data_IF_652086720960
#
_entry.id   IF_652086720960
#
_cell.length_a   1.000
_cell.length_b   1.000
_cell.length_c   1.000
_cell.angle_alpha   90.00
_cell.angle_beta   90.00
_cell.angle_gamma   90.00
#
_symmetry.space_group_name_H-M   'P 1'
#
loop_
_entity.id
_entity.type
_entity.pdbx_description
1 polymer ?
#
# COMPACT_ATOMS: atom_id res chain seq x y z
N UNK A 1 -5.85 35.47 -7.60
CA UNK A 1 -6.34 34.11 -8.84
C UNK A 1 -5.27 34.15 -9.45
N UNK A 2 -4.02 33.34 -9.29
CA UNK A 2 -2.78 33.22 -10.02
C UNK A 2 -2.51 32.12 -11.13
N UNK A 3 -2.00 32.45 -11.84
CA UNK A 3 -2.27 31.76 -13.42
C UNK A 3 -2.06 30.39 -13.62
N UNK A 4 -2.18 29.39 -12.57
CA UNK A 4 -1.76 27.81 -12.23
C UNK A 4 -2.92 27.10 -12.72
N UNK A 5 -4.13 27.12 -13.15
CA UNK A 5 -5.20 26.59 -13.59
C UNK A 5 -6.01 25.77 -14.33
N UNK A 6 -4.75 26.12 -15.26
CA UNK A 6 -5.28 25.45 -17.09
C UNK A 6 -3.70 24.52 -17.47
N UNK A 7 -3.05 23.87 -17.05
CA UNK A 7 -2.22 23.13 -17.55
C UNK A 7 -2.70 21.83 -18.66
N UNK A 8 -4.32 21.49 -18.74
CA UNK A 8 -4.59 20.46 -19.74
C UNK A 8 -5.16 21.16 -21.01
N UNK A 9 -4.78 22.92 -21.28
CA UNK A 9 -5.13 23.65 -22.26
C UNK A 9 -4.68 22.77 -23.48
N UNK A 10 -5.14 22.67 -24.68
CA UNK A 10 -5.44 22.05 -25.75
C UNK A 10 -5.04 20.22 -26.19
N UNK A 11 -5.22 19.89 -24.52
CA UNK A 11 -5.23 18.36 -24.47
C UNK A 11 -7.29 18.14 -25.13
N UNK A 12 -6.90 16.97 -25.74
CA UNK A 12 -8.35 16.14 -26.32
C UNK A 12 -8.05 15.00 -25.68
N UNK A 13 -8.90 14.36 -24.66
CA UNK A 13 -8.76 13.28 -24.09
C UNK A 13 -10.15 12.43 -24.00
N UNK A 14 -9.68 11.21 -25.11
CA UNK A 14 -10.93 10.17 -24.90
C UNK A 14 -10.99 9.28 -23.58
N UNK A 15 -11.99 9.66 -23.01
CA UNK A 15 -12.89 8.97 -21.71
C UNK A 15 -13.88 7.68 -21.85
N UNK A 16 -13.41 6.36 -21.37
CA UNK A 16 -14.80 5.70 -21.39
C UNK A 16 -15.28 5.62 -20.21
N UNK A 17 -16.26 5.20 -19.62
CA UNK A 17 -17.40 4.93 -18.45
C UNK A 17 -17.16 6.35 -17.32
N UNK A 18 -17.65 7.43 -18.48
CA UNK A 18 -17.52 8.58 -17.54
C UNK A 18 -19.24 8.53 -16.54
N UNK A 19 -20.19 8.00 -17.16
CA UNK A 19 -21.27 7.62 -16.68
C UNK A 19 -20.99 7.45 -15.10
N UNK A 20 -19.94 6.58 -14.74
CA UNK A 20 -19.42 5.98 -13.36
C UNK A 20 -19.36 7.10 -12.40
N UNK A 21 -18.80 7.05 -11.15
CA UNK A 21 -19.29 7.44 -9.53
C UNK A 21 -17.71 8.39 -10.18
N UNK A 22 -16.57 7.97 -10.38
CA UNK A 22 -15.39 8.72 -10.81
C UNK A 22 -15.64 9.37 -11.83
N UNK A 23 -16.37 8.80 -12.73
CA UNK A 23 -16.12 9.35 -14.12
C UNK A 23 -17.54 10.80 -13.89
N UNK A 24 -18.03 11.04 -13.18
CA UNK A 24 -19.06 11.59 -12.98
C UNK A 24 -18.20 12.93 -12.01
N UNK A 25 -17.37 12.87 -11.33
CA UNK A 25 -16.00 14.03 -10.94
C UNK A 25 -15.29 14.15 -11.55
N UNK A 26 -14.51 13.61 -12.70
CA UNK A 26 -13.58 13.21 -13.50
C UNK A 26 -13.93 14.24 -14.27
N UNK A 27 -14.85 14.21 -15.23
CA UNK A 27 -15.38 15.06 -16.83
C UNK A 27 -15.57 16.35 -16.22
N UNK A 28 -16.29 16.86 -15.36
CA UNK A 28 -16.15 18.19 -15.04
C UNK A 28 -14.48 19.25 -14.03
N UNK A 29 -14.05 18.13 -13.98
CA UNK A 29 -12.78 18.62 -12.91
C UNK A 29 -11.96 18.81 -14.42
N UNK A 30 -11.57 17.97 -15.29
CA UNK A 30 -10.86 17.76 -16.58
C UNK A 30 -11.21 19.14 -17.56
N UNK A 31 -12.46 19.58 -17.25
CA UNK A 31 -12.83 20.72 -18.43
C UNK A 31 -12.75 21.74 -17.82
N UNK A 32 -12.87 21.82 -16.76
CA UNK A 32 -12.41 23.30 -15.80
C UNK A 32 -11.14 23.24 -15.92
N UNK A 33 -10.13 22.64 -16.44
CA UNK A 33 -8.66 22.49 -16.23
C UNK A 33 -7.93 22.70 -17.75
N UNK A 34 -9.11 22.60 -18.70
CA UNK A 34 -8.55 23.07 -19.98
C UNK A 34 -8.77 22.01 -20.75
N UNK A 35 -9.15 20.54 -20.72
CA UNK A 35 -9.15 19.43 -21.27
C UNK A 35 -10.45 19.71 -22.03
N UNK A 36 -10.26 19.28 -23.42
CA UNK A 36 -11.37 18.98 -24.55
C UNK A 36 -11.77 17.39 -24.15
N UNK A 37 -12.70 17.23 -24.19
CA UNK A 37 -13.49 15.49 -23.71
C UNK A 37 -14.40 14.88 -24.57
N UNK A 38 -13.70 13.98 -25.29
CA UNK A 38 -14.66 13.03 -25.81
C UNK A 38 -14.92 11.75 -24.92
N UNK A 39 -16.42 11.85 -25.13
CA UNK A 39 -16.59 10.72 -24.06
C UNK A 39 -17.51 9.51 -24.70
N UNK A 40 -17.03 7.97 -24.44
CA UNK A 40 -17.51 6.98 -24.69
C UNK A 40 -18.16 6.01 -24.01
N UNK A 41 -19.62 5.58 -24.37
CA UNK A 41 -20.64 4.77 -23.68
C UNK A 41 -20.95 3.78 -24.65
N UNK A 42 -21.51 2.73 -23.76
CA UNK A 42 -22.64 1.76 -24.55
C UNK A 42 -23.62 2.58 -25.10
N UNK A 43 -24.30 3.36 -24.37
CA UNK A 43 -25.51 4.75 -24.99
C UNK A 43 -24.83 5.78 -24.83
N UNK A 44 -24.45 6.40 -26.05
CA UNK A 44 -24.07 7.67 -26.15
C UNK A 44 -25.61 8.88 -25.89
N UNK A 45 -26.46 8.19 -26.10
CA UNK A 45 -27.60 9.49 -25.93
C UNK A 45 -27.91 9.57 -24.37
N UNK A 46 -27.93 8.77 -23.35
CA UNK A 46 -27.48 8.72 -22.08
C UNK A 46 -26.53 9.44 -21.87
N UNK A 47 -25.60 8.80 -22.07
CA UNK A 47 -24.08 10.00 -21.82
C UNK A 47 -24.09 10.90 -22.02
N UNK A 48 -25.01 11.91 -23.48
CA UNK A 48 -25.34 13.14 -23.75
C UNK A 48 -26.14 13.46 -22.22
N UNK A 49 -27.19 13.24 -22.18
CA UNK A 49 -28.12 13.68 -20.85
C UNK A 49 -27.81 13.63 -19.44
N UNK A 50 -26.04 13.13 -19.65
CA UNK A 50 -25.46 13.68 -18.14
C UNK A 50 -24.42 14.35 -18.37
N UNK A 51 -23.96 14.70 -19.73
CA UNK A 51 -23.05 15.68 -20.20
C UNK A 51 -22.89 15.73 -21.53
N UNK A 52 -24.15 17.32 -21.32
CA UNK A 52 -24.85 17.77 -22.71
C UNK A 52 -23.37 18.55 -23.56
N UNK A 53 -22.56 19.30 -23.02
CA UNK A 53 -21.47 20.01 -23.21
C UNK A 53 -20.47 19.30 -23.94
N UNK A 54 -20.35 17.75 -24.10
CA UNK A 54 -19.31 17.27 -24.59
C UNK A 54 -19.91 16.23 -25.76
N UNK A 55 -18.73 16.11 -26.27
CA UNK A 55 -18.88 14.88 -27.26
C UNK A 55 -19.04 13.76 -27.07
N UNK A 56 -20.12 12.67 -27.32
CA UNK A 56 -20.73 11.61 -26.88
C UNK A 56 -20.80 10.68 -27.83
N UNK A 57 -20.36 9.80 -27.56
CA UNK A 57 -20.00 8.64 -28.76
C UNK A 57 -20.18 7.38 -27.87
N UNK A 58 -20.72 6.44 -29.12
CA UNK A 58 -20.87 5.12 -28.51
C UNK A 58 -19.42 4.36 -28.98
N UNK A 59 -19.59 3.37 -28.15
CA UNK A 59 -17.95 2.74 -27.99
C UNK A 59 -17.51 1.73 -29.08
N UNK A 60 -18.57 1.59 -30.28
CA UNK A 60 -18.39 0.82 -31.12
C UNK A 60 -17.61 1.92 -32.05
N UNK A 61 -17.94 3.14 -31.97
CA UNK A 61 -17.23 4.73 -32.57
C UNK A 61 -15.64 4.43 -32.34
N UNK A 62 -15.03 4.21 -31.40
CA UNK A 62 -13.98 4.25 -30.62
C UNK A 62 -12.91 4.84 -31.53
N UNK A 63 -12.69 3.51 -32.50
CA UNK A 63 -11.36 3.99 -33.67
C UNK A 63 -11.46 5.22 -34.77
N UNK A 64 -12.87 5.64 -34.82
CA UNK A 64 -12.92 6.82 -35.38
C UNK A 64 -13.10 7.85 -34.83
N UNK A 65 -13.89 8.22 -34.45
CA UNK A 65 -14.09 9.54 -32.69
C UNK A 65 -12.80 9.88 -31.90
N UNK A 66 -12.20 8.69 -31.32
CA UNK A 66 -10.93 9.03 -31.23
C UNK A 66 -9.81 9.55 -31.73
N UNK A 67 -9.77 9.57 -32.80
CA UNK A 67 -8.44 10.19 -33.86
C UNK A 67 -8.29 11.60 -33.37
N UNK A 68 -6.99 11.68 -33.00
CA UNK A 68 -6.31 13.08 -32.36
C UNK A 68 -6.60 13.20 -31.12
N UNK A 69 -6.97 12.41 -30.21
CA UNK A 69 -6.76 12.36 -28.89
C UNK A 69 -5.36 12.28 -28.27
N UNK A 70 -5.07 13.09 -27.46
CA UNK A 70 -3.71 12.82 -27.13
C UNK A 70 -3.78 11.72 -25.62
N UNK A 71 -4.46 11.42 -25.19
CA UNK A 71 -4.68 10.63 -24.13
C UNK A 71 -6.27 10.02 -24.38
N UNK A 72 -5.71 8.44 -23.70
CA UNK A 72 -6.81 7.73 -23.34
C UNK A 72 -7.42 7.55 -21.77
N UNK A 73 -8.50 7.62 -21.12
CA UNK A 73 -8.72 7.73 -19.68
C UNK A 73 -9.85 6.64 -19.62
N UNK A 74 -9.18 5.76 -19.34
CA UNK A 74 -10.21 4.10 -19.01
C UNK A 74 -10.66 3.80 -17.71
N UNK A 75 -12.27 4.17 -17.40
CA UNK A 75 -12.73 4.03 -16.41
C UNK A 75 -13.93 2.96 -16.64
N UNK A 76 -13.72 2.31 -18.03
CA UNK A 76 -15.11 1.63 -17.77
C UNK A 76 -14.43 0.23 -17.04
N UNK A 77 -15.40 -0.48 -16.06
CA UNK A 77 -14.84 -1.53 -15.64
C UNK A 77 -15.95 -2.05 -14.84
N UNK A 78 -15.89 -3.10 -14.65
CA UNK A 78 -17.28 -4.43 -13.73
C UNK A 78 -16.26 -4.36 -12.32
N UNK A 79 -17.39 -3.26 -11.16
CA UNK A 79 -16.92 -3.32 -10.40
C UNK A 79 -17.12 -4.46 -9.23
N UNK A 80 -16.54 -4.64 -7.88
CA UNK A 80 -16.98 -5.32 -6.82
C UNK A 80 -17.78 -6.14 -6.54
N UNK A 81 -19.34 -5.01 -6.39
CA UNK A 81 -20.82 -4.82 -6.61
C UNK A 81 -21.85 -5.53 -7.52
N UNK A 82 -20.71 -5.67 -8.59
CA UNK A 82 -21.70 -6.86 -9.54
C UNK A 82 -21.60 -7.78 -9.50
N UNK A 83 -22.71 -8.64 -9.95
CA UNK A 83 -22.58 -9.39 -10.21
C UNK A 83 -22.51 -10.19 -10.98
N UNK A 84 -21.63 -11.28 -11.17
CA UNK A 84 -20.97 -12.10 -12.26
C UNK A 84 -19.78 -13.30 -11.41
N UNK A 85 -19.88 -14.15 -12.61
CA UNK A 85 -18.17 -14.66 -12.85
C UNK A 85 -17.08 -14.22 -13.04
N UNK A 86 -16.20 -14.96 -12.98
CA UNK A 86 -14.82 -14.64 -13.12
C UNK A 86 -14.64 -14.46 -14.74
N UNK A 87 -15.33 -15.21 -15.46
CA UNK A 87 -15.41 -15.31 -17.10
C UNK A 87 -16.21 -13.88 -17.18
N UNK A 88 -17.31 -13.39 -16.74
CA UNK A 88 -18.03 -12.24 -17.04
C UNK A 88 -16.84 -10.88 -16.74
N UNK A 89 -16.42 -11.36 -15.55
CA UNK A 89 -15.55 -9.85 -14.98
C UNK A 89 -14.14 -10.19 -15.88
N UNK A 90 -13.55 -10.75 -16.25
CA UNK A 90 -12.70 -11.09 -17.43
C UNK A 90 -12.65 -10.47 -18.43
N UNK A 91 -13.76 -10.72 -19.15
CA UNK A 91 -14.28 -10.35 -20.16
C UNK A 91 -14.66 -8.74 -20.62
N UNK A 92 -15.00 -8.21 -19.30
CA UNK A 92 -15.00 -6.79 -19.27
C UNK A 92 -13.98 -5.74 -18.64
N UNK A 93 -13.04 -6.32 -17.99
CA UNK A 93 -12.00 -5.61 -17.13
C UNK A 93 -10.22 -6.02 -18.00
N UNK A 94 -10.13 -7.07 -18.50
CA UNK A 94 -9.53 -7.69 -19.26
C UNK A 94 -9.46 -7.57 -20.85
N UNK A 95 -10.31 -8.54 -21.39
CA UNK A 95 -10.43 -8.67 -22.48
C UNK A 95 -10.76 -7.31 -23.48
N UNK A 96 -12.22 -6.21 -23.08
CA UNK A 96 -12.31 -5.25 -23.48
C UNK A 96 -11.30 -4.38 -23.11
N UNK A 97 -10.49 -4.06 -22.02
CA UNK A 97 -9.44 -3.26 -22.17
C UNK A 97 -8.26 -3.62 -23.06
N UNK A 98 -8.26 -4.54 -23.28
CA UNK A 98 -6.90 -4.84 -24.25
C UNK A 98 -7.42 -4.37 -25.63
N UNK A 99 -8.64 -5.01 -25.99
CA UNK A 99 -8.98 -4.59 -27.47
C UNK A 99 -9.06 -2.70 -27.71
N UNK A 100 -9.66 -1.89 -26.30
CA UNK A 100 -9.58 -0.85 -26.23
C UNK A 100 -7.92 -0.11 -26.42
N UNK A 101 -6.84 -0.45 -26.30
CA UNK A 101 -5.36 -0.29 -25.94
C UNK A 101 -5.09 -0.91 -27.23
N UNK A 102 -5.47 -1.83 -27.94
CA UNK A 102 -4.95 -2.46 -28.95
C UNK A 102 -5.57 -1.40 -30.10
N UNK A 103 -6.75 -0.79 -30.25
CA UNK A 103 -7.24 0.33 -30.80
C UNK A 103 -6.94 1.57 -30.78
N UNK A 104 -6.45 1.96 -29.82
CA UNK A 104 -6.07 3.14 -28.95
C UNK A 104 -4.40 3.52 -29.86
N UNK A 105 -3.64 2.29 -29.41
CA UNK A 105 -2.40 2.77 -30.13
C UNK A 105 -2.63 2.54 -31.37
N UNK A 106 -3.38 2.02 -32.47
CA UNK A 106 -3.62 2.16 -33.89
C UNK A 106 -3.72 3.34 -34.34
N UNK A 107 -4.81 4.61 -33.54
CA UNK A 107 -5.21 5.25 -33.85
C UNK A 107 -4.22 6.68 -32.84
N UNK A 108 -2.97 6.23 -32.82
CA UNK A 108 -1.96 6.80 -32.31
C UNK A 108 -2.17 7.89 -30.58
N UNK A 109 -2.93 6.98 -30.39
CA UNK A 109 -2.90 7.62 -28.65
C UNK A 109 -1.32 6.80 -27.74
N UNK A 110 -0.49 7.42 -27.47
CA UNK A 110 0.36 7.30 -26.76
C UNK A 110 0.73 7.32 -25.51
N UNK A 111 -0.84 7.25 -24.88
CA UNK A 111 -0.87 7.75 -23.14
C UNK A 111 -2.19 7.28 -23.11
N UNK A 112 -2.03 6.44 -21.95
CA UNK A 112 -3.39 5.35 -21.21
C UNK A 112 -3.03 5.17 -19.82
N UNK A 113 -4.24 5.96 -19.65
CA UNK A 113 -4.42 5.75 -18.30
C UNK A 113 -5.72 4.50 -17.84
N UNK A 114 -5.10 3.95 -17.11
CA UNK A 114 -5.88 2.52 -16.89
C UNK A 114 -6.31 2.70 -14.58
N UNK A 115 -7.27 1.74 -14.64
CA UNK A 115 -7.39 1.56 -13.12
C UNK A 115 -7.45 0.53 -12.50
N UNK A 116 -6.48 -0.15 -11.38
CA UNK A 116 -6.66 -0.61 -10.69
C UNK A 116 -7.19 -0.60 -9.17
N UNK A 117 -7.35 -1.66 -8.38
CA UNK A 117 -8.16 -1.57 -7.28
C UNK A 117 -7.19 -2.18 -6.17
N UNK A 118 -7.04 -1.53 -4.95
CA UNK A 118 -6.21 -2.32 -3.70
C UNK A 118 -6.77 -3.31 -3.46
N UNK A 119 -8.02 -3.85 -3.81
CA UNK A 119 -8.31 -5.36 -3.82
C UNK A 119 -7.58 -6.22 -4.81
N UNK A 120 -6.79 -6.04 -5.75
CA UNK A 120 -5.87 -6.97 -6.72
C UNK A 120 -4.30 -7.32 -5.72
N UNK A 121 -4.07 -6.28 -4.59
CA UNK A 121 -2.94 -6.27 -4.15
C UNK A 121 -2.97 -7.45 -2.80
N UNK A 122 -4.11 -7.93 -2.48
CA UNK A 122 -4.56 -8.77 -1.48
C UNK A 122 -4.10 -10.67 -2.64
N UNK A 123 -2.83 -10.93 -2.22
CA UNK A 123 -2.68 -12.00 -3.02
C UNK A 123 -4.29 -12.92 -2.35
N UNK A 124 -4.40 -12.78 -1.00
CA UNK A 124 -5.72 -14.07 -0.76
C UNK A 124 -6.94 -13.41 -0.85
N UNK A 125 -7.11 -12.72 -1.87
CA UNK A 125 -8.98 -12.02 -2.45
C UNK A 125 -8.69 -12.77 -3.59
N UNK A 126 -9.36 -14.05 -3.68
CA UNK A 126 -9.69 -14.80 -4.81
C UNK A 126 -10.93 -14.12 -5.82
N UNK A 127 -11.58 -13.02 -5.32
CA UNK A 127 -13.04 -12.68 -6.14
C UNK A 127 -12.65 -12.13 -7.58
N UNK A 128 -13.77 -12.47 -7.94
CA UNK A 128 -13.64 -12.54 -9.69
C UNK A 128 -12.65 -10.84 -9.91
N UNK A 129 -13.39 -9.81 -9.23
CA UNK A 129 -12.88 -8.52 -9.25
C UNK A 129 -11.39 -8.57 -9.17
N UNK A 130 -10.91 -8.61 -8.08
CA UNK A 130 -9.69 -8.67 -7.66
C UNK A 130 -8.35 -9.21 -8.69
N UNK A 131 -8.80 -10.57 -8.81
CA UNK A 131 -8.17 -11.35 -10.15
C UNK A 131 -8.40 -11.24 -11.29
N UNK A 132 -9.22 -10.42 -11.91
CA UNK A 132 -9.51 -9.92 -12.78
C UNK A 132 -8.88 -8.59 -12.97
N UNK A 133 -8.84 -7.54 -12.36
CA UNK A 133 -7.64 -6.27 -11.95
C UNK A 133 -6.21 -6.47 -12.15
N UNK A 134 -5.74 -7.89 -11.14
CA UNK A 134 -4.67 -8.15 -11.16
C UNK A 134 -4.47 -8.70 -12.32
N UNK A 135 -5.22 -9.63 -13.30
CA UNK A 135 -4.53 -10.07 -14.72
C UNK A 135 -4.67 -8.62 -15.89
N UNK A 136 -5.19 -7.58 -15.58
CA UNK A 136 -5.25 -6.64 -16.18
C UNK A 136 -3.97 -5.90 -16.60
N UNK A 137 -3.78 -5.69 -14.82
CA UNK A 137 -2.15 -5.01 -14.62
C UNK A 137 -0.98 -6.16 -14.85
N UNK A 138 -0.85 -7.19 -15.10
CA UNK A 138 -0.17 -8.24 -15.73
C UNK A 138 0.15 -8.64 -16.83
N UNK A 139 -1.18 -8.35 -17.48
CA UNK A 139 -0.69 -8.19 -19.38
C UNK A 139 -0.44 -6.88 -19.56
N UNK A 140 -0.59 -5.89 -19.25
CA UNK A 140 0.18 -4.09 -19.35
C UNK A 140 1.62 -4.67 -18.96
N UNK A 141 2.04 -5.23 -18.11
CA UNK A 141 3.26 -5.74 -17.79
C UNK A 141 3.95 -6.39 -18.88
N UNK A 142 3.80 -7.41 -19.13
CA UNK A 142 3.90 -8.59 -20.42
C UNK A 142 4.19 -7.82 -21.59
N UNK A 143 2.97 -6.93 -22.03
CA UNK A 143 3.36 -6.46 -23.14
C UNK A 143 3.96 -5.12 -23.54
N UNK A 144 4.83 -4.85 -22.49
CA UNK A 144 6.19 -3.56 -22.21
C UNK A 144 5.27 -2.33 -22.31
N UNK A 145 3.86 -2.02 -21.57
CA UNK A 145 2.84 -0.96 -21.81
C UNK A 145 3.22 -0.04 -21.35
N UNK A 146 4.54 0.52 -21.32
CA UNK A 146 5.02 2.42 -20.84
C UNK A 146 4.56 2.81 -21.52
N UNK A 147 3.54 3.35 -22.59
CA UNK A 147 2.39 3.92 -22.63
C UNK A 147 0.71 4.02 -21.36
N UNK A 148 0.88 3.04 -20.91
CA UNK A 148 -0.14 2.54 -19.95
C UNK A 148 0.28 3.49 -18.32
N UNK A 149 -0.52 4.25 -17.77
CA UNK A 149 -0.34 4.59 -16.35
C UNK A 149 -1.66 4.14 -15.54
N UNK A 150 -0.96 2.88 -14.93
CA UNK A 150 -2.33 2.34 -13.42
C UNK A 150 -2.17 3.28 -12.61
N UNK A 151 -3.27 3.76 -12.11
CA UNK A 151 -3.82 4.16 -10.80
C UNK A 151 -4.22 3.05 -9.78
N UNK A 152 -3.78 2.50 -8.92
CA UNK A 152 -3.83 1.73 -8.09
C UNK A 152 -4.93 2.69 -6.95
N UNK A 153 -6.42 2.33 -6.84
CA UNK A 153 -7.22 3.04 -6.56
C UNK A 153 -7.58 2.55 -4.75
N UNK A 154 -7.91 2.91 -3.57
CA UNK A 154 -8.31 2.26 -2.57
C UNK A 154 -9.99 2.78 -2.94
N UNK A 155 -10.84 2.06 -1.65
CA UNK A 155 -12.06 2.97 -2.13
C UNK A 155 -12.02 4.51 -1.99
N UNK A 156 -12.90 5.19 -2.97
CA UNK A 156 -13.26 6.31 -3.22
C UNK A 156 -13.81 6.62 -2.00
N UNK A 157 -14.23 8.12 -1.25
CA UNK A 157 -15.00 9.00 -0.86
C UNK A 157 -15.29 9.98 -1.53
N UNK A 158 -16.83 10.31 -1.88
CA UNK A 158 -17.31 11.62 -2.69
C UNK A 158 -17.75 12.21 -1.73
N UNK A 159 -17.86 12.49 -0.09
CA UNK A 159 -18.48 13.15 0.23
C UNK A 159 -17.86 14.82 0.18
N UNK A 160 -18.74 15.85 0.20
CA UNK A 160 -18.42 17.23 0.09
C UNK A 160 -17.85 17.79 1.01
N UNK A 161 -16.32 18.17 1.05
CA UNK A 161 -15.39 19.04 1.89
C UNK A 161 -16.28 19.99 3.01
N UNK A 162 -16.54 19.64 4.16
CA UNK A 162 -17.45 20.46 5.20
C UNK A 162 -18.17 20.05 5.99
N UNK A 163 -18.96 18.95 5.33
CA UNK A 163 -20.17 17.62 5.61
C UNK A 163 -20.16 17.31 6.25
N UNK A 164 -20.82 16.69 7.76
CA UNK A 164 -20.80 15.98 8.95
C UNK A 164 -20.28 14.78 8.25
N UNK A 165 -21.32 14.23 7.09
CA UNK A 165 -20.97 13.32 6.33
C UNK A 165 -18.85 12.84 6.17
N UNK A 166 -18.56 13.96 5.85
CA UNK A 166 -16.93 14.09 5.69
C UNK A 166 -16.24 13.51 6.89
N UNK A 167 -16.81 14.27 7.91
CA UNK A 167 -16.73 13.69 9.58
C UNK A 167 -16.26 12.25 9.66
N UNK A 168 -17.98 12.17 9.76
CA UNK A 168 -18.32 10.31 9.68
C UNK A 168 -17.42 9.39 8.88
N UNK A 169 -16.87 10.23 7.64
CA UNK A 169 -15.97 9.53 7.02
C UNK A 169 -14.89 9.24 7.36
N UNK A 170 -13.83 10.08 7.91
CA UNK A 170 -12.52 9.98 8.64
C UNK A 170 -12.71 8.63 9.10
N UNK A 171 -13.78 8.51 10.09
CA UNK A 171 -13.80 7.22 11.30
C UNK A 171 -13.89 5.94 9.91
N UNK A 172 -14.78 6.09 9.06
CA UNK A 172 -14.68 4.88 8.53
C UNK A 172 -13.32 4.74 7.37
N UNK A 173 -12.56 5.72 6.96
CA UNK A 173 -11.63 5.41 6.39
C UNK A 173 -10.05 4.68 7.60
N UNK A 174 -10.22 5.05 8.97
CA UNK A 174 -9.70 4.23 9.54
C UNK A 174 -9.84 3.28 10.09
N UNK A 175 -11.11 2.36 9.77
CA UNK A 175 -11.11 1.19 9.68
C UNK A 175 -10.99 0.40 8.07
N UNK A 176 -10.82 1.07 6.99
CA UNK A 176 -10.98 0.71 5.84
C UNK A 176 -9.88 1.53 4.87
N UNK A 177 -8.98 1.14 4.31
CA UNK A 177 -8.27 2.00 3.17
C UNK A 177 -9.01 2.47 2.03
N UNK A 178 -9.46 3.75 2.35
CA UNK A 178 -10.24 4.76 1.56
C UNK A 178 -9.35 6.52 1.44
N UNK A 179 -9.62 7.09 0.08
CA UNK A 179 -9.11 8.29 0.07
C UNK A 179 -10.05 8.93 -0.65
N UNK A 180 -9.94 9.94 -0.42
CA UNK A 180 -11.10 11.66 -0.86
C UNK A 180 -10.96 11.45 -2.96
N UNK A 181 -11.74 11.42 -3.32
CA UNK A 181 -12.18 11.31 -4.67
C UNK A 181 -11.07 12.33 -5.18
N UNK A 182 -11.25 13.37 -4.57
CA UNK A 182 -10.50 15.39 -5.00
C UNK A 182 -8.47 14.47 -5.52
N UNK A 183 -8.54 13.50 -4.41
CA UNK A 183 -7.06 12.86 -4.86
C UNK A 183 -6.57 12.50 -5.21
N UNK A 184 -7.81 11.41 -6.25
CA UNK A 184 -7.80 10.63 -7.54
C UNK A 184 -7.75 11.54 -8.63
N UNK A 185 -8.77 12.52 -8.97
CA UNK A 185 -8.49 13.77 -9.56
C UNK A 185 -7.69 14.27 -9.86
N UNK A 186 -6.81 14.66 -8.65
CA UNK A 186 -5.40 15.49 -9.19
C UNK A 186 -4.47 14.30 -9.61
N UNK A 187 -4.57 12.80 -8.73
CA UNK A 187 -3.55 11.90 -9.58
C UNK A 187 -3.63 11.85 -10.98
N UNK A 188 -5.35 11.88 -11.44
CA UNK A 188 -5.20 11.71 -12.69
C UNK A 188 -4.92 12.89 -13.62
N UNK A 189 -5.00 14.16 -13.22
CA UNK A 189 -4.41 14.97 -13.90
C UNK A 189 -2.72 14.89 -14.01
N UNK A 190 -2.32 15.15 -12.71
CA UNK A 190 -0.95 14.98 -12.94
C UNK A 190 -0.36 14.05 -13.84
N UNK A 191 -0.66 12.95 -14.02
CA UNK A 191 -0.47 11.69 -14.68
C UNK A 191 -0.78 11.93 -15.78
N UNK A 192 -1.93 12.69 -16.73
CA UNK A 192 -2.20 13.57 -17.78
C UNK A 192 -0.85 15.07 -18.14
N UNK A 193 -0.48 15.11 -16.93
CA UNK A 193 0.30 16.40 -17.88
C UNK A 193 1.59 15.68 -17.59
N UNK A 194 2.12 14.95 -17.03
CA UNK A 194 4.11 15.00 -16.87
C UNK A 194 3.86 13.46 -17.32
N UNK A 195 4.73 13.58 -18.63
CA UNK A 195 4.61 12.66 -19.40
C UNK A 195 5.64 11.17 -18.68
N UNK A 196 6.61 11.72 -17.82
CA UNK A 196 7.50 10.81 -17.24
C UNK A 196 7.04 10.35 -15.91
N UNK A 197 5.83 10.69 -15.68
CA UNK A 197 5.36 9.69 -14.66
C UNK A 197 5.40 7.72 -14.63
N UNK A 198 5.77 7.51 -13.33
CA UNK A 198 5.68 6.15 -12.99
C UNK A 198 4.71 5.40 -13.89
N UNK A 199 4.64 4.08 -14.24
CA UNK A 199 4.01 3.29 -15.20
C UNK A 199 2.89 2.89 -14.16
N UNK A 200 2.83 2.52 -12.86
CA UNK A 200 2.25 2.04 -12.14
C UNK A 200 2.33 3.22 -10.89
N UNK A 201 0.98 3.95 -10.42
CA UNK A 201 0.99 5.02 -9.53
C UNK A 201 0.09 4.28 -8.21
N UNK A 202 0.13 4.39 -7.02
CA UNK A 202 -0.54 3.45 -6.28
C UNK A 202 -1.28 4.87 -4.78
N UNK A 203 -2.05 5.27 -4.90
CA UNK A 203 -2.71 6.10 -4.27
C UNK A 203 -2.87 5.25 -2.47
N UNK A 204 -1.73 5.89 -1.74
CA UNK A 204 -1.70 5.55 -0.09
C UNK A 204 -3.03 5.83 0.75
N UNK A 205 -3.59 5.15 0.82
CA UNK A 205 -5.04 6.30 2.15
C UNK A 205 -4.17 6.82 2.92
N UNK A 206 -5.01 7.99 2.77
CA UNK A 206 -4.06 8.90 4.01
C UNK A 206 -4.34 8.65 5.56
N UNK A 207 -4.28 7.37 5.96
CA UNK A 207 -3.96 7.01 7.40
C UNK A 207 -3.33 7.51 8.30
N UNK A 208 -2.07 7.99 7.63
CA UNK A 208 -0.59 8.88 8.34
C UNK A 208 -1.43 10.09 8.59
N UNK A 209 -2.21 10.92 8.04
CA UNK A 209 -3.14 12.13 8.84
C UNK A 209 -4.44 11.97 9.34
N UNK A 210 -5.07 10.58 8.89
CA UNK A 210 -6.16 10.23 10.13
C UNK A 210 -5.72 10.15 11.43
N UNK A 211 -6.08 11.62 12.06
CA UNK A 211 -6.42 11.39 13.66
C UNK A 211 -7.10 10.10 14.15
N UNK A 212 -7.67 9.54 13.98
CA UNK A 212 -8.67 8.65 14.40
C UNK A 212 -7.51 7.35 14.58
N UNK A 213 -7.23 7.37 13.22
CA UNK A 213 -6.36 5.91 12.91
C UNK A 213 -5.40 6.41 13.97
N UNK A 214 -4.23 7.40 13.75
CA UNK A 214 -3.36 7.73 14.49
C UNK A 214 -3.75 7.34 16.16
N UNK A 215 -4.75 7.78 16.83
CA UNK A 215 -5.51 7.73 17.97
C UNK A 215 -5.35 6.40 18.08
N UNK A 216 -6.35 5.37 17.70
CA UNK A 216 -6.17 4.46 17.81
C UNK A 216 -4.58 3.10 17.73
N UNK A 217 -4.11 3.95 17.08
CA UNK A 217 -2.72 2.92 16.76
C UNK A 217 -2.16 3.54 18.18
N UNK A 218 -1.60 4.69 18.42
CA UNK A 218 -1.40 5.00 19.84
C UNK A 218 -1.84 4.36 21.12
N UNK A 219 -3.16 4.11 21.00
CA UNK A 219 -3.68 3.59 22.17
C UNK A 219 -3.32 2.13 22.11
N UNK A 220 -3.46 1.08 21.14
CA UNK A 220 -3.39 -0.21 21.23
C UNK A 220 -1.41 -0.23 21.31
N UNK A 221 -0.64 0.65 20.82
CA UNK A 221 0.62 0.74 21.40
C UNK A 221 0.63 0.76 22.47
N UNK A 222 -0.38 1.17 23.23
CA UNK A 222 0.61 2.18 24.91
C UNK A 222 -0.36 0.91 25.92
N UNK A 223 -2.02 0.65 25.72
CA UNK A 223 -2.22 -0.42 25.65
C UNK A 223 -1.46 -2.06 25.92
N UNK A 224 -0.69 -2.44 24.77
CA UNK A 224 0.34 -3.22 24.63
C UNK A 224 1.68 -3.23 25.68
N UNK A 225 2.15 -1.84 25.90
CA UNK A 225 3.31 -1.77 26.83
C UNK A 225 2.67 -2.01 28.28
N UNK A 226 1.33 -1.26 29.01
CA UNK A 226 1.27 -1.35 30.24
C UNK A 226 0.64 -3.12 30.49
N UNK A 227 -0.13 -3.40 29.18
CA UNK A 227 -0.42 -5.13 29.00
C UNK A 227 1.39 -5.94 29.52
N UNK A 228 2.36 -5.52 28.55
CA UNK A 228 3.45 -6.27 28.73
C UNK A 228 4.06 -5.75 30.30
N UNK A 229 4.18 -4.47 30.87
CA UNK A 229 5.01 -4.51 32.01
C UNK A 229 4.46 -4.99 33.13
N UNK A 230 3.14 -4.60 33.10
CA UNK A 230 1.85 -5.21 34.24
C UNK A 230 1.76 -7.07 34.45
N UNK A 231 1.98 -7.68 33.47
CA UNK A 231 1.76 -9.10 33.16
C UNK A 231 2.82 -9.73 32.76
N UNK A 232 3.98 -9.51 32.25
CA UNK A 232 4.96 -9.99 32.20
C UNK A 232 6.29 -9.33 32.47
N UNK A 233 6.10 -8.02 32.99
CA UNK A 233 7.54 -7.45 33.62
C UNK A 233 8.25 -8.27 34.99
N UNK A 234 7.32 -9.40 35.47
CA UNK A 234 7.89 -10.31 36.34
C UNK A 234 8.86 -11.08 35.85
N UNK A 235 8.52 -11.50 34.91
CA UNK A 235 9.02 -12.49 33.55
C UNK A 235 10.40 -12.30 32.72
N UNK A 236 10.39 -10.48 32.73
CA UNK A 236 11.54 -9.88 32.06
C UNK A 236 12.54 -9.79 33.00
N UNK A 237 12.52 -9.70 34.20
CA UNK A 237 13.46 -9.52 35.57
C UNK A 237 14.23 -10.74 36.09
N UNK A 238 12.95 -12.08 35.57
CA UNK A 238 13.33 -13.19 36.13
C UNK A 238 14.26 -13.69 34.81
N UNK A 239 13.75 -13.43 33.00
CA UNK A 239 15.11 -13.99 32.57
C UNK A 239 16.41 -12.61 32.50
N UNK A 240 16.23 -11.76 33.09
CA UNK A 240 17.40 -10.95 32.85
C UNK A 240 18.42 -11.54 33.99
N UNK A 241 17.74 -11.89 34.94
CA UNK A 241 18.86 -13.05 36.38
C UNK A 241 19.24 -14.09 35.59
N UNK A 242 18.45 -14.68 35.15
CA UNK A 242 18.66 -16.36 33.95
C UNK A 242 20.12 -15.79 33.07
N UNK A 243 19.75 -14.55 32.19
CA UNK A 243 20.90 -14.52 31.39
C UNK A 243 22.36 -14.02 32.04
N UNK A 244 21.98 -13.63 32.91
CA UNK A 244 23.37 -12.74 33.70
C UNK A 244 24.22 -13.78 34.12
N UNK A 245 23.40 -14.88 34.81
CA UNK A 245 23.93 -16.25 35.34
C UNK A 245 24.22 -17.07 34.92
N UNK A 246 23.90 -17.14 33.42
CA UNK A 246 24.12 -18.04 31.92
C UNK A 246 25.47 -17.62 31.99
N UNK A 247 25.43 -16.08 31.28
CA UNK A 247 26.86 -15.70 30.57
C UNK A 247 27.42 -14.09 31.25
N UNK A 248 28.43 -13.76 31.11
CA UNK A 248 29.18 -12.84 31.27
C UNK A 248 28.44 -11.65 30.75
N UNK A 249 28.37 -10.13 31.13
CA UNK A 249 27.83 -9.27 30.44
C UNK A 249 26.81 -8.57 30.55
N UNK A 250 26.20 -7.78 29.46
CA UNK A 250 24.30 -7.19 30.02
C UNK A 250 23.77 -8.09 29.90
N UNK A 251 22.26 -8.41 30.03
CA UNK A 251 21.31 -9.51 29.44
C UNK A 251 20.34 -8.25 28.52
N UNK A 252 20.44 -7.06 28.36
CA UNK A 252 20.02 -6.39 27.11
C UNK A 252 20.88 -6.45 25.75
N UNK A 253 20.67 -7.38 24.81
CA UNK A 253 21.40 -6.25 23.24
C UNK A 253 20.95 -5.16 22.90
N UNK A 254 21.51 -3.95 22.28
CA UNK A 254 21.18 -3.58 21.78
C UNK A 254 22.07 -3.06 20.42
N UNK A 255 20.91 -2.99 19.47
CA UNK A 255 21.53 -2.86 17.64
C UNK A 255 21.04 -1.61 17.28
N UNK A 256 21.90 -0.54 16.66
CA UNK A 256 21.19 0.28 15.71
C UNK A 256 20.94 -0.28 14.42
N UNK A 257 19.01 0.61 14.51
CA UNK A 257 18.14 0.33 13.09
C UNK A 257 17.79 1.60 12.98
N UNK A 258 17.21 1.31 11.53
CA UNK A 258 16.71 2.59 10.82
C UNK A 258 14.91 2.25 11.09
N UNK A 259 15.09 3.69 11.34
CA UNK A 259 13.12 3.78 11.84
C UNK A 259 12.88 5.09 10.71
N UNK A 260 11.87 5.88 11.32
CA UNK A 260 10.52 6.77 10.66
C UNK A 260 11.87 7.55 10.56
N UNK A 261 11.24 8.49 9.06
CA UNK A 261 12.08 9.10 7.64
C UNK A 261 13.88 8.88 8.01
N UNK A 262 14.02 7.90 7.62
CA UNK A 262 15.51 7.42 8.13
C UNK A 262 16.25 7.68 9.16
N UNK A 263 15.90 7.64 10.66
CA UNK A 263 16.59 7.77 11.90
C UNK A 263 16.89 6.61 12.19
N UNK A 264 18.02 6.56 12.71
CA UNK A 264 18.53 5.82 13.30
C UNK A 264 18.26 5.75 14.81
N UNK A 265 17.56 4.89 15.29
CA UNK A 265 17.38 3.95 16.64
C UNK A 265 18.02 3.27 17.68
N UNK A 266 17.94 2.88 18.41
CA UNK A 266 18.64 1.58 19.39
C UNK A 266 17.71 0.75 19.45
N UNK A 267 17.50 -0.56 18.80
CA UNK A 267 16.75 -1.71 18.94
C UNK A 267 17.12 -2.79 20.51
N UNK A 268 16.07 -2.38 21.21
CA UNK A 268 16.55 -3.43 22.90
C UNK A 268 16.17 -4.76 22.71
N UNK A 269 16.99 -5.42 22.63
CA UNK A 269 16.42 -7.19 22.68
C UNK A 269 17.28 -7.59 24.24
N UNK A 270 16.58 -9.06 24.75
CA UNK A 270 17.40 -9.94 25.83
C UNK A 270 18.77 -10.70 24.61
N UNK A 271 19.40 -10.30 25.42
CA UNK A 271 20.50 -10.87 24.74
C UNK A 271 20.53 -12.74 24.92
N UNK A 272 20.45 -13.38 23.05
CA UNK A 272 20.97 -14.43 23.40
C UNK A 272 21.98 -15.58 22.93
N UNK A 273 23.28 -14.58 22.63
CA UNK A 273 24.31 -15.07 21.89
C UNK A 273 25.43 -14.66 22.82
N UNK A 274 26.73 -15.51 23.22
CA UNK A 274 27.58 -14.59 24.11
C UNK A 274 28.19 -13.35 23.32
N UNK A 275 28.93 -12.83 24.50
CA UNK A 275 29.31 -11.61 24.23
C UNK A 275 30.98 -11.87 23.27
N UNK A 276 30.79 -10.96 22.23
CA UNK A 276 31.74 -11.10 21.76
C UNK A 276 31.24 -11.63 19.78
N UNK A 277 30.27 -12.04 19.63
CA UNK A 277 29.55 -12.65 18.47
C UNK A 277 29.51 -11.50 17.64
N UNK A 278 29.95 -11.30 16.19
CA UNK A 278 29.90 -11.07 15.33
C UNK A 278 28.22 -10.35 14.81
N UNK A 279 27.67 -8.79 14.67
CA UNK A 279 26.65 -8.26 14.38
C UNK A 279 26.06 -8.54 13.18
N UNK A 280 25.63 -9.53 12.74
CA UNK A 280 24.99 -9.11 11.11
C UNK A 280 23.57 -9.60 11.06
N UNK A 281 23.35 -10.14 9.82
CA UNK A 281 21.68 -10.49 9.61
C UNK A 281 21.70 -12.13 10.37
N UNK A 282 20.39 -12.62 11.05
CA UNK A 282 20.25 -13.89 11.70
C UNK A 282 20.78 -14.94 10.50
N UNK A 283 21.00 -14.80 9.61
CA UNK A 283 21.05 -15.85 8.72
C UNK A 283 22.80 -15.77 8.31
N UNK A 284 23.59 -15.00 8.84
CA UNK A 284 25.17 -15.04 8.78
C UNK A 284 25.60 -14.82 10.16
N UNK A 285 24.93 -15.66 11.41
CA UNK A 285 25.74 -15.93 12.57
C UNK A 285 25.62 -17.33 12.73
N UNK A 286 26.74 -18.05 13.60
CA UNK A 286 26.56 -19.25 13.75
C UNK A 286 26.04 -19.94 15.09
N UNK A 287 24.72 -21.25 14.92
CA UNK A 287 24.07 -20.96 15.89
C UNK A 287 24.90 -21.92 16.73
N UNK A 288 26.19 -21.98 16.99
CA UNK A 288 26.98 -22.25 18.23
C UNK A 288 26.88 -21.23 18.97
N UNK A 289 26.88 -20.16 18.85
CA UNK A 289 27.11 -18.95 19.23
C UNK A 289 26.06 -18.77 20.54
N UNK A 290 24.55 -19.30 20.34
CA UNK A 290 23.98 -19.10 21.25
C UNK A 290 23.55 -19.78 22.78
N UNK A 291 23.37 -19.05 23.09
CA UNK A 291 23.12 -19.63 24.92
C UNK A 291 22.39 -21.13 24.88
N UNK A 292 22.36 -21.78 26.26
CA UNK A 292 21.10 -22.90 26.70
C UNK A 292 19.71 -21.23 26.93
N UNK A 293 19.75 -20.39 27.74
CA UNK A 293 18.57 -19.74 27.65
C UNK A 293 17.96 -19.15 26.47
N UNK A 294 19.08 -18.51 26.04
CA UNK A 294 18.96 -17.89 24.26
C UNK A 294 18.31 -18.77 23.58
N UNK A 295 18.38 -20.17 22.95
CA UNK A 295 17.48 -21.24 22.38
C UNK A 295 16.50 -21.03 22.92
N UNK A 296 15.94 -20.77 24.14
CA UNK A 296 14.56 -21.07 24.49
C UNK A 296 13.89 -19.92 24.35
N UNK A 297 14.06 -18.74 24.41
CA UNK A 297 13.91 -17.51 24.66
C UNK A 297 13.95 -16.72 23.02
N UNK A 298 14.50 -16.96 21.88
CA UNK A 298 14.17 -17.23 20.43
C UNK A 298 13.38 -18.22 20.32
N UNK A 299 13.16 -19.56 20.68
CA UNK A 299 11.84 -20.27 20.60
C UNK A 299 10.40 -19.41 20.82
N UNK A 300 10.82 -19.18 22.10
CA UNK A 300 9.44 -19.04 22.40
C UNK A 300 8.88 -16.73 22.34
N UNK A 301 9.85 -16.59 21.33
CA UNK A 301 10.28 -14.95 20.99
C UNK A 301 10.03 -14.00 22.19
N UNK A 302 10.49 -14.78 23.35
CA UNK A 302 10.79 -13.66 24.63
C UNK A 302 12.12 -12.51 24.57
N UNK A 303 12.61 -13.29 23.60
CA UNK A 303 13.77 -12.29 23.46
C UNK A 303 13.44 -10.91 22.85
N UNK A 304 12.35 -10.71 22.59
CA UNK A 304 11.37 -9.62 21.81
C UNK A 304 11.16 -8.31 22.65
N UNK A 305 10.52 -9.04 23.93
CA UNK A 305 10.39 -7.95 25.04
C UNK A 305 10.69 -6.81 25.27
N UNK A 306 11.92 -6.30 25.64
CA UNK A 306 12.50 -5.40 25.58
C UNK A 306 12.53 -4.21 24.75
N UNK A 307 11.59 -4.72 23.43
CA UNK A 307 11.37 -3.54 22.74
C UNK A 307 10.14 -2.96 22.99
N UNK A 308 9.20 -3.48 23.99
CA UNK A 308 8.41 -2.38 24.67
C UNK A 308 8.60 -1.24 24.89
N UNK A 309 10.23 -0.84 25.61
CA UNK A 309 10.44 0.64 25.66
C UNK A 309 10.92 1.20 23.95
N UNK A 310 11.13 0.85 22.96
CA UNK A 310 11.23 1.39 22.17
C UNK A 310 9.69 1.85 21.96
N UNK A 311 8.74 1.19 22.15
CA UNK A 311 7.10 1.33 21.37
C UNK A 311 6.48 2.46 22.32
N UNK A 312 7.24 2.23 24.06
CA UNK A 312 6.78 3.86 25.23
C UNK A 312 7.54 4.67 24.29
N UNK A 313 8.74 4.80 24.01
CA UNK A 313 9.37 5.81 23.43
C UNK A 313 9.06 6.26 21.78
N UNK A 314 7.76 5.65 21.24
CA UNK A 314 7.74 6.01 20.10
C UNK A 314 8.42 5.80 18.97
N UNK A 315 9.52 5.08 19.15
CA UNK A 315 10.48 4.59 17.64
C UNK A 315 9.90 3.46 17.28
N UNK A 316 9.13 2.59 17.84
CA UNK A 316 8.44 1.45 17.19
C UNK A 316 7.05 1.27 17.23
N UNK A 317 6.24 0.60 16.31
CA UNK A 317 4.48 0.56 16.68
C UNK A 317 4.53 -0.74 16.93
N UNK A 318 3.20 -1.07 17.38
CA UNK A 318 3.03 -2.78 17.60
C UNK A 318 3.17 -3.36 16.11
N UNK A 319 2.34 -2.79 15.42
CA UNK A 319 2.01 -2.84 13.96
C UNK A 319 2.78 -2.11 12.74
N UNK A 320 3.79 -2.67 11.92
CA UNK A 320 4.39 -2.07 10.92
C UNK A 320 5.38 -2.84 10.17
N UNK A 321 6.16 -2.29 8.94
CA UNK A 321 6.97 -2.97 8.45
C UNK A 321 8.28 -3.12 9.50
N UNK A 322 9.44 -4.30 9.54
CA UNK A 322 10.07 -4.50 10.49
C UNK A 322 11.27 -3.76 10.32
N UNK A 323 11.99 -3.33 11.50
CA UNK A 323 13.04 -2.34 11.29
C UNK A 323 14.37 -3.10 10.27
N UNK A 324 15.16 -2.53 9.89
CA UNK A 324 16.37 -3.00 9.01
C UNK A 324 17.57 -3.25 9.59
N UNK A 325 18.66 -3.02 9.43
CA UNK A 325 20.16 -2.55 10.04
C UNK A 325 20.39 -1.43 9.35
N UNK A 326 21.31 -0.75 9.36
CA UNK A 326 22.01 0.26 8.92
C UNK A 326 22.92 0.10 7.51
N UNK A 327 23.32 -1.79 7.67
CA UNK A 327 24.03 -1.80 6.70
C UNK A 327 23.17 -2.68 5.82
N UNK A 328 22.05 -2.89 5.66
CA UNK A 328 21.59 -3.02 4.14
C UNK A 328 21.24 -2.22 3.54
N UNK A 329 22.07 -1.66 2.76
CA UNK A 329 21.88 -0.56 1.77
C UNK A 329 20.57 -0.60 0.60
N UNK A 330 20.88 -1.96 0.01
CA UNK A 330 19.39 -2.87 -0.74
C UNK A 330 18.69 -2.17 -0.33
N UNK A 331 17.94 -2.63 0.85
CA UNK A 331 16.63 -2.78 1.76
C UNK A 331 16.37 -1.28 2.02
N UNK A 332 17.16 -0.23 2.51
CA UNK A 332 17.10 0.80 2.21
C UNK A 332 16.39 1.49 1.21
N UNK A 333 17.25 1.24 0.15
CA UNK A 333 16.93 2.26 -1.10
C UNK A 333 15.82 1.67 -1.76
N UNK A 334 15.47 0.16 -1.52
CA UNK A 334 13.78 -0.08 -2.03
C UNK A 334 12.66 0.63 -0.75
N UNK A 335 12.92 0.99 -0.39
CA UNK A 335 12.13 1.49 1.00
C UNK A 335 12.00 2.81 0.65
N UNK A 336 12.91 3.86 0.68
CA UNK A 336 12.83 5.16 0.25
C UNK A 336 12.30 5.09 -1.10
N UNK A 337 12.20 4.11 -2.09
CA UNK A 337 11.52 4.56 -2.93
C UNK A 337 9.66 4.22 -3.45
N UNK A 338 9.63 3.45 -2.15
CA UNK A 338 8.48 3.20 -1.84
C UNK A 338 7.71 4.11 -0.83
N UNK A 339 8.30 4.99 -0.23
CA UNK A 339 8.06 5.90 0.44
C UNK A 339 7.59 4.82 1.93
N UNK A 340 8.31 4.06 2.48
CA UNK A 340 7.81 3.21 3.41
C UNK A 340 8.35 3.84 4.88
N UNK A 341 9.34 4.81 4.59
CA UNK A 341 10.16 5.49 5.50
C UNK A 341 9.04 6.40 6.19
N UNK A 342 8.19 6.57 5.80
CA UNK A 342 6.85 7.82 6.39
C UNK A 342 5.82 7.23 7.40
N UNK A 343 6.68 5.69 7.83
CA UNK A 343 5.90 5.16 8.57
C UNK A 343 6.29 4.74 10.01
N UNK A 344 6.16 4.68 11.19
CA UNK A 344 7.30 3.98 12.43
C UNK A 344 7.23 2.57 12.19
N UNK A 345 8.11 1.74 11.55
CA UNK A 345 8.44 0.57 11.92
C UNK A 345 7.79 -0.14 13.31
N UNK A 346 7.79 -1.44 13.24
CA UNK A 346 6.47 -2.55 13.56
C UNK A 346 7.23 -3.83 14.61
N UNK A 347 7.04 -4.18 15.81
CA UNK A 347 6.98 -5.62 16.12
C UNK A 347 6.35 -6.63 15.22
N UNK A 348 5.68 -6.06 14.71
CA UNK A 348 5.22 -7.45 13.47
C UNK A 348 4.67 -6.42 12.64
N UNK A 349 4.46 -7.33 11.54
CA UNK A 349 3.70 -6.58 10.10
C UNK A 349 3.78 -7.63 9.19
N UNK A 350 2.68 -7.00 7.79
CA UNK A 350 2.33 -7.96 6.76
C UNK A 350 3.30 -8.67 6.13
N UNK A 351 4.14 -8.12 5.92
CA UNK A 351 5.66 -8.91 5.45
C UNK A 351 6.07 -10.11 6.37
N UNK A 352 5.91 -9.98 7.27
CA UNK A 352 6.41 -11.46 8.66
C UNK A 352 5.31 -12.11 8.56
N UNK A 353 3.94 -11.88 8.84
CA UNK A 353 2.57 -12.72 8.88
C UNK A 353 2.14 -13.90 7.42
N UNK A 354 3.14 -13.02 6.04
CA UNK A 354 3.48 -14.03 5.13
C UNK A 354 4.43 -14.67 5.18
N UNK A 355 5.45 -14.76 5.73
CA UNK A 355 6.34 -15.79 5.80
C UNK A 355 7.70 -14.78 4.93
N UNK A 356 7.80 -13.42 4.66
CA UNK A 356 8.58 -12.80 3.82
C UNK A 356 9.39 -12.52 5.04
N UNK A 357 10.75 -12.96 4.47
CA UNK A 357 12.07 -12.80 5.40
C UNK A 357 13.03 -11.23 5.17
N UNK A 358 13.88 -11.14 5.54
CA UNK A 358 14.99 -10.00 4.69
C UNK A 358 15.90 -10.72 3.85
N UNK A 359 15.70 -11.97 2.98
CA UNK A 359 17.10 -12.08 2.33
C UNK A 359 16.33 -11.75 0.66
N UNK A 360 15.27 -11.13 0.82
CA UNK A 360 15.08 -10.99 -0.32
C UNK A 360 14.37 -9.40 0.01
N UNK A 361 15.45 -8.03 -0.23
CA UNK A 361 15.30 -6.85 0.24
C UNK A 361 14.21 -6.35 -0.95
N UNK A 362 13.69 -7.09 -2.09
CA UNK A 362 12.64 -5.96 -3.09
C UNK A 362 11.50 -6.53 -2.75
N UNK A 363 11.48 -8.19 -2.36
CA UNK A 363 9.89 -8.56 -2.18
C UNK A 363 9.41 -8.11 -0.63
N UNK A 364 10.20 -8.01 0.26
CA UNK A 364 10.25 -7.12 1.60
C UNK A 364 9.43 -6.40 1.19
N UNK A 365 10.82 -5.42 0.30
CA UNK A 365 9.68 -3.98 0.47
C UNK A 365 8.46 -4.13 -0.41
N UNK A 366 8.19 -4.84 -1.58
CA UNK A 366 6.83 -4.35 -1.79
C UNK A 366 5.94 -4.64 -1.19
N UNK A 367 5.89 -6.10 -0.12
CA UNK A 367 4.97 -6.03 1.20
C UNK A 367 4.77 -5.52 1.97
N UNK A 368 5.79 -4.18 2.23
CA UNK A 368 5.98 -3.40 3.14
C UNK A 368 5.01 -2.05 2.37
N UNK A 369 5.43 -1.74 0.97
CA UNK A 369 4.57 -0.80 0.60
C UNK A 369 2.73 -1.90 0.28
N UNK A 370 2.82 -2.83 0.21
CA UNK A 370 1.49 -3.07 0.24
C UNK A 370 0.91 -3.07 1.51
N UNK A 371 1.31 -2.67 2.66
CA UNK A 371 0.65 -2.63 4.41
C UNK A 371 0.67 -0.90 4.20
N UNK A 372 1.55 0.00 4.17
CA UNK A 372 1.57 0.83 3.63
C UNK A 372 0.18 1.55 3.10
N UNK A 373 -0.18 0.62 1.61
CA UNK A 373 -1.35 0.83 0.67
C UNK A 373 -2.62 0.26 1.56
N UNK A 374 -2.91 -0.47 2.20
CA UNK A 374 -3.95 -0.98 2.82
C UNK A 374 -4.10 -0.80 4.34
N UNK A 375 -2.86 -0.21 4.97
CA UNK A 375 -3.12 -0.17 6.40
C UNK A 375 -4.40 0.74 7.00
N UNK A 376 -4.96 0.20 7.87
CA UNK A 376 -6.07 0.36 8.85
C UNK A 376 -6.13 -0.39 9.97
N UNK A 377 -6.89 -0.38 10.82
CA UNK A 377 -7.13 -0.73 12.00
C UNK A 377 -7.46 -1.83 11.88
N UNK A 378 -8.74 -2.25 10.67
CA UNK A 378 -9.14 -4.01 10.52
C UNK A 378 -7.75 -4.80 10.09
N UNK A 379 -6.80 -4.19 9.08
CA UNK A 379 -5.67 -4.73 8.40
C UNK A 379 -4.52 -4.90 10.12
N UNK A 380 -4.24 -4.08 10.72
CA UNK A 380 -3.57 -4.14 11.93
C UNK A 380 -4.40 -5.03 13.32
N UNK A 381 -5.69 -5.21 13.14
CA UNK A 381 -6.19 -6.46 14.37
C UNK A 381 -6.24 -7.87 13.14
N UNK A 382 -6.07 -7.88 12.04
CA UNK A 382 -5.91 -8.88 10.97
C UNK A 382 -4.36 -9.57 11.55
N UNK A 383 -3.45 -8.55 11.42
CA UNK A 383 -1.99 -8.37 11.75
C UNK A 383 -1.62 -9.20 12.83
N UNK A 384 -2.63 -8.71 13.96
CA UNK A 384 -2.16 -8.97 15.51
C UNK A 384 -2.76 -10.65 15.73
N UNK A 385 -4.08 -10.44 15.15
CA UNK A 385 -4.57 -11.83 15.59
C UNK A 385 -3.91 -12.60 14.53
N UNK A 386 -2.95 -13.06 13.74
CA UNK A 386 -2.33 -13.92 12.95
C UNK A 386 -1.01 -14.05 13.37
N UNK A 387 -0.73 -12.78 13.99
CA UNK A 387 0.69 -13.09 14.63
C UNK A 387 0.90 -14.02 16.22
N UNK A 388 -0.37 -13.38 16.90
CA UNK A 388 -0.68 -14.33 17.88
C UNK A 388 -0.85 -16.07 17.77
N UNK A 389 -1.67 -16.33 16.68
CA UNK A 389 -1.84 -17.58 16.05
C UNK A 389 -0.61 -18.27 15.50
N UNK A 390 0.48 -17.50 15.66
CA UNK A 390 1.72 -17.88 15.51
C UNK A 390 2.77 -17.69 13.95
N UNK A 391 1.85 -16.90 13.52
CA UNK A 391 2.44 -16.64 12.03
C UNK A 391 3.47 -15.93 12.07
N UNK A 392 4.43 -15.88 11.06
CA UNK A 392 5.68 -14.50 11.24
C UNK A 392 6.84 -15.25 12.18
N UNK A 393 6.84 -16.46 12.08
CA UNK A 393 8.44 -17.27 13.00
C UNK A 393 9.33 -16.93 11.83
N UNK A 394 8.91 -16.30 10.84
CA UNK A 394 10.09 -16.06 9.54
C UNK A 394 11.38 -16.10 10.08
N UNK A 395 11.94 -15.71 10.97
CA UNK A 395 13.62 -15.48 10.79
C UNK A 395 14.07 -16.85 11.84
N UNK A 396 14.06 -17.80 11.44
CA UNK A 396 14.69 -19.56 11.89
C UNK A 396 15.88 -19.15 11.18
N UNK A 397 16.69 -19.19 12.34
CA UNK A 397 18.41 -19.16 12.34
C UNK A 397 17.75 -20.63 11.12
N UNK A 398 19.42 -20.63 10.54
CA UNK A 398 19.21 -22.10 9.68
C UNK A 398 19.79 -22.59 10.58
N UNK A 399 19.38 -24.04 10.10
CA UNK A 399 19.60 -25.36 11.36
C UNK A 399 20.69 -25.75 11.01
#
# INVERSE_FOLDING_TARGET
MTNTERSLDGKTIALTGASGKLGRLLVPYLAKHGAQLRLFGRDAAALARIFPQHDCHHCADFGVAARGCDALVDLAVLNNDAKGDLKAFRAVNVDRFTALVGTARSIGIRRILAFSSTHALDPGNCSPYAISKAEAQEWARLDGGKDICWLVLPKLITAPEGSLSHTLWRWAAAIKPTIPANDALKAVHECLDNSNSSPVRRLVPDNGQNTLYRIASFLIDMAFVAFVILLIGWLMLLVTILIRLESRGPAIFAQPRVGKDERVFILYKFRTMRVGTRQAGTHEVSAAEVTRVGKWLRRLKIDELPQIFNIARRELSVVGPRPCLPVQQKLITERRNRGIYQIRPGLTGLAQINGVDMSNPVRLAQWDERYLQLRCLALDLRILVQTFLGRGGGDRTAN
#
